data_IF_487052807644
#
_entry.id   IF_487052807644
#
_cell.length_a   1.000
_cell.length_b   1.000
_cell.length_c   1.000
_cell.angle_alpha   90.00
_cell.angle_beta   90.00
_cell.angle_gamma   90.00
#
_symmetry.space_group_name_H-M   'P 1'
#
loop_
_entity.id
_entity.type
_entity.pdbx_description
1 polymer ?
#
# COMPACT_ATOMS: atom_id res chain seq x y z
N UNK A 1 -13.15 26.02 -13.57
CA UNK A 1 -13.19 25.06 -12.77
C UNK A 1 -13.77 24.30 -13.40
N UNK A 2 -13.28 23.07 -13.39
CA UNK A 2 -14.20 21.34 -14.29
C UNK A 2 -15.05 20.58 -13.34
N UNK A 3 -15.91 19.75 -13.44
CA UNK A 3 -16.66 19.01 -12.66
C UNK A 3 -16.13 18.78 -11.59
N UNK A 4 -16.63 18.30 -10.02
CA UNK A 4 -16.39 17.96 -9.36
C UNK A 4 -16.50 16.32 -9.08
N UNK A 5 -15.97 15.31 -8.57
CA UNK A 5 -16.21 13.61 -8.60
C UNK A 5 -16.52 13.40 -6.78
N UNK A 6 -17.59 13.10 -6.53
CA UNK A 6 -17.26 12.79 -4.82
C UNK A 6 -17.65 11.01 -4.84
N UNK A 7 -16.41 10.23 -4.33
CA UNK A 7 -16.61 8.90 -3.95
C UNK A 7 -17.79 8.13 -3.16
N UNK A 8 -18.42 7.62 -3.71
CA UNK A 8 -19.83 6.83 -2.81
C UNK A 8 -19.19 5.67 -2.18
N UNK A 9 -17.76 5.09 -3.06
CA UNK A 9 -17.61 3.90 -2.36
C UNK A 9 -16.28 3.63 -2.69
N UNK A 10 -15.01 3.10 -2.31
CA UNK A 10 -14.05 2.83 -2.81
C UNK A 10 -13.42 2.02 -4.00
N UNK A 11 -13.24 3.05 -5.12
CA UNK A 11 -13.14 2.41 -6.04
C UNK A 11 -12.00 2.92 -7.45
N UNK A 12 -11.32 1.59 -7.91
CA UNK A 12 -10.27 1.73 -8.68
C UNK A 12 -10.51 1.63 -9.66
N UNK A 13 -10.82 2.81 -10.81
CA UNK A 13 -10.84 2.68 -12.20
C UNK A 13 -10.27 1.83 -12.51
N UNK A 14 -10.47 1.88 -13.65
CA UNK A 14 -9.98 0.88 -15.25
C UNK A 14 -9.78 1.66 -16.42
N UNK A 15 -8.68 1.61 -17.40
CA UNK A 15 -8.75 2.18 -18.55
C UNK A 15 -8.26 3.67 -18.48
N UNK A 16 -8.94 4.38 -19.74
CA UNK A 16 -8.45 6.10 -19.90
C UNK A 16 -9.40 6.67 -18.82
N UNK A 17 -8.40 7.63 -18.59
CA UNK A 17 -9.35 9.08 -18.14
C UNK A 17 -10.94 9.48 -18.48
N UNK A 18 -11.62 9.24 -17.21
CA UNK A 18 -13.21 9.28 -17.13
C UNK A 18 -13.35 11.00 -17.93
N UNK A 19 -14.26 10.77 -18.72
CA UNK A 19 -14.92 11.80 -18.94
C UNK A 19 -16.71 11.90 -18.53
N UNK A 20 -16.71 12.47 -17.74
CA UNK A 20 -17.97 12.56 -17.43
C UNK A 20 -19.31 13.23 -18.41
N UNK A 21 -18.88 13.98 -19.04
CA UNK A 21 -19.86 14.13 -19.86
C UNK A 21 -20.91 14.79 -18.97
N UNK A 22 -22.60 14.67 -19.45
CA UNK A 22 -23.72 15.05 -18.58
C UNK A 22 -23.67 13.78 -17.62
N UNK A 23 -23.27 13.06 -17.29
CA UNK A 23 -23.37 12.12 -16.00
C UNK A 23 -23.54 13.09 -14.87
N UNK A 24 -24.14 12.26 -14.27
CA UNK A 24 -24.61 12.84 -12.52
C UNK A 24 -23.93 11.55 -11.93
N UNK A 25 -23.79 10.56 -11.86
CA UNK A 25 -22.84 9.76 -11.36
C UNK A 25 -22.23 8.41 -12.37
N UNK A 26 -21.62 7.81 -11.71
CA UNK A 26 -20.89 6.48 -11.83
C UNK A 26 -20.89 5.39 -11.35
N UNK A 27 -21.99 4.20 -12.26
CA UNK A 27 -22.02 3.05 -11.62
C UNK A 27 -21.22 1.63 -12.11
N UNK A 28 -21.03 0.92 -11.17
CA UNK A 28 -20.40 -0.35 -11.31
C UNK A 28 -21.21 -1.59 -11.15
N UNK A 29 -21.34 -2.50 -11.95
CA UNK A 29 -21.96 -3.57 -11.45
C UNK A 29 -23.39 -3.14 -10.83
N UNK A 30 -24.24 -2.12 -11.19
CA UNK A 30 -25.76 -1.76 -10.86
C UNK A 30 -25.43 -0.96 -9.13
N UNK A 31 -24.61 -0.56 -9.03
CA UNK A 31 -23.78 -0.24 -7.72
C UNK A 31 -23.29 1.19 -8.07
N UNK A 32 -23.45 2.25 -7.48
CA UNK A 32 -23.41 3.79 -7.67
C UNK A 32 -22.38 3.76 -6.74
N UNK A 33 -20.65 3.77 -7.56
CA UNK A 33 -19.38 4.18 -6.75
C UNK A 33 -19.39 5.20 -6.85
N UNK A 34 -20.02 6.44 -7.42
CA UNK A 34 -19.33 7.87 -7.42
C UNK A 34 -20.49 8.97 -8.09
N UNK A 35 -20.82 10.21 -7.47
CA UNK A 35 -21.03 11.21 -7.63
C UNK A 35 -20.33 12.34 -8.61
N UNK A 36 -21.33 12.92 -9.87
CA UNK A 36 -20.81 13.73 -10.48
C UNK A 36 -21.14 15.37 -10.19
N UNK A 37 -20.46 16.29 -9.54
CA UNK A 37 -21.40 18.10 -9.09
C UNK A 37 -20.52 18.58 -10.26
N UNK A 38 -21.24 19.19 -11.66
CA UNK A 38 -21.40 19.57 -12.06
C UNK A 38 -20.52 21.34 -11.68
N UNK A 39 -19.42 22.01 -12.70
CA UNK A 39 -19.17 23.24 -12.42
C UNK A 39 -19.64 24.29 -12.07
N UNK A 40 -19.31 24.86 -10.83
CA UNK A 40 -20.31 25.54 -10.19
C UNK A 40 -21.61 25.13 -9.59
N UNK A 41 -21.93 24.05 -9.56
CA UNK A 41 -22.91 23.60 -8.54
C UNK A 41 -22.39 23.32 -6.89
N UNK A 42 -22.68 23.19 -6.02
CA UNK A 42 -22.54 22.61 -4.76
C UNK A 42 -23.50 21.30 -4.53
N UNK A 43 -22.31 20.41 -3.74
CA UNK A 43 -22.66 18.95 -3.08
C UNK A 43 -23.74 19.30 -2.24
N UNK A 44 -25.15 18.34 -2.69
CA UNK A 44 -26.80 18.69 -1.58
C UNK A 44 -26.86 17.27 -1.14
N UNK A 45 -25.63 16.32 -1.73
CA UNK A 45 -25.73 14.78 -0.74
C UNK A 45 -26.12 13.95 -1.82
N UNK A 46 -26.16 12.26 -1.34
CA UNK A 46 -26.09 11.21 -2.22
C UNK A 46 -27.73 11.34 -3.27
N UNK A 47 -27.44 11.13 -4.55
CA UNK A 47 -28.59 10.98 -4.99
C UNK A 47 -29.00 9.86 -6.02
N UNK A 48 -29.81 9.13 -6.81
CA UNK A 48 -30.12 7.90 -6.97
C UNK A 48 -30.80 7.96 -8.59
N UNK A 49 -30.89 9.43 -8.83
CA UNK A 49 -31.81 9.61 -9.98
C UNK A 49 -30.89 10.50 -11.12
N UNK A 50 -31.23 10.59 -12.26
CA UNK A 50 -30.15 11.23 -13.07
C UNK A 50 -29.55 10.69 -14.27
N UNK A 51 -28.56 11.02 -14.89
CA UNK A 51 -27.70 10.03 -16.12
C UNK A 51 -26.62 9.49 -15.55
N UNK A 52 -26.39 8.13 -15.84
CA UNK A 52 -25.63 7.22 -15.08
C UNK A 52 -24.23 7.18 -16.36
N UNK A 53 -23.30 6.51 -15.59
CA UNK A 53 -22.38 6.92 -16.83
C UNK A 53 -21.79 5.06 -16.27
N UNK A 54 -21.93 4.31 -16.71
CA UNK A 54 -20.93 3.00 -16.74
C UNK A 54 -19.51 2.88 -16.28
N UNK A 55 -18.80 2.70 -15.68
CA UNK A 55 -16.98 3.07 -15.43
C UNK A 55 -16.60 1.30 -14.68
N UNK A 56 -15.57 1.11 -15.57
CA UNK A 56 -15.03 -0.40 -14.86
C UNK A 56 -14.05 -0.31 -14.25
N UNK A 57 -13.72 -1.27 -13.42
CA UNK A 57 -12.78 -0.95 -12.27
C UNK A 57 -12.94 -2.17 -11.43
N UNK A 58 -11.84 -1.87 -10.28
CA UNK A 58 -11.96 -2.56 -8.53
C UNK A 58 -13.01 -2.13 -7.82
N UNK A 59 -13.90 -2.43 -7.55
CA UNK A 59 -14.65 -2.25 -6.39
C UNK A 59 -13.88 -2.97 -5.28
N UNK A 60 -13.56 -1.93 -4.03
CA UNK A 60 -12.27 -2.00 -2.92
C UNK A 60 -13.62 -2.17 -1.45
N UNK A 61 -14.26 -3.11 -1.09
CA UNK A 61 -15.19 -3.49 0.39
C UNK A 61 -13.97 -3.40 1.42
N UNK A 62 -12.54 -3.41 1.30
CA UNK A 62 -12.03 -3.01 2.52
C UNK A 62 -10.37 -3.49 1.88
N UNK A 63 -9.18 -3.33 2.83
CA UNK A 63 -8.06 -3.13 2.33
C UNK A 63 -7.47 -4.01 1.81
N UNK A 64 -8.05 -5.34 2.24
CA UNK A 64 -7.65 -6.93 1.44
C UNK A 64 -8.00 -6.58 0.07
N UNK A 65 -9.19 -5.82 -0.68
CA UNK A 65 -9.26 -5.69 -2.29
C UNK A 65 -7.84 -4.93 -2.57
N UNK A 66 -7.13 -4.12 -2.03
CA UNK A 66 -5.63 -3.44 -2.81
C UNK A 66 -4.81 -4.72 -3.21
N UNK A 67 -4.70 -6.37 -2.72
CA UNK A 67 -4.23 -7.35 -3.14
C UNK A 67 -4.98 -7.47 -4.66
N UNK A 68 -6.31 -7.42 -5.06
CA UNK A 68 -6.57 -7.41 -6.14
C UNK A 68 -6.51 -6.34 -6.77
N UNK A 69 -6.58 -5.28 -6.49
CA UNK A 69 -6.47 -4.16 -7.18
C UNK A 69 -4.87 -4.28 -7.93
N UNK A 70 -3.87 -4.44 -6.98
CA UNK A 70 -2.77 -4.58 -7.56
C UNK A 70 -2.56 -5.68 -8.54
N UNK A 71 -3.30 -7.35 -8.61
CA UNK A 71 -3.44 -8.41 -9.19
C UNK A 71 -3.51 -7.91 -11.06
N UNK A 72 -4.24 -6.79 -10.69
CA UNK A 72 -5.24 -6.53 -11.82
C UNK A 72 -5.48 -5.70 -12.61
N UNK A 73 -4.09 -4.00 -11.78
CA UNK A 73 -4.30 -2.93 -12.07
C UNK A 73 -2.66 -3.39 -12.31
N UNK A 74 -1.45 -3.32 -11.46
CA UNK A 74 -0.50 -2.86 -11.34
C UNK A 74 0.51 -3.26 -13.15
N UNK A 75 0.15 -4.28 -13.90
CA UNK A 75 0.96 -4.84 -15.04
C UNK A 75 0.17 -3.46 -16.15
N UNK A 76 -1.07 -3.07 -16.37
CA UNK A 76 -1.50 -1.76 -17.16
C UNK A 76 -0.70 -0.59 -16.41
N UNK A 77 -0.79 -0.50 -15.20
CA UNK A 77 -0.15 1.24 -14.38
C UNK A 77 1.84 1.13 -14.96
N UNK A 78 1.58 -0.01 -14.81
CA UNK A 78 3.38 -0.19 -14.97
C UNK A 78 3.85 0.20 -16.55
N UNK A 79 2.73 -0.71 -17.79
CA UNK A 79 2.61 -0.27 -19.04
C UNK A 79 2.66 1.19 -19.75
N UNK A 80 1.99 1.65 -18.89
CA UNK A 80 1.51 3.46 -19.12
C UNK A 80 2.25 4.24 -18.75
N UNK A 81 3.65 3.76 -18.13
CA UNK A 81 4.68 4.32 -18.23
C UNK A 81 6.01 4.12 -19.33
N UNK A 82 5.53 3.23 -19.77
CA UNK A 82 6.44 2.60 -21.10
C UNK A 82 6.36 4.02 -22.38
N UNK A 83 5.93 4.83 -22.36
CA UNK A 83 5.77 6.43 -23.01
C UNK A 83 6.55 6.90 -22.74
N UNK A 84 6.77 7.00 -21.33
CA UNK A 84 7.35 8.43 -20.61
C UNK A 84 8.67 8.43 -21.49
N UNK A 85 9.60 9.42 -21.33
CA UNK A 85 10.98 9.69 -21.25
C UNK A 85 11.86 8.78 -20.56
N UNK A 86 12.78 8.12 -20.90
CA UNK A 86 13.12 6.94 -20.07
C UNK A 86 14.93 7.26 -20.14
N UNK A 87 15.87 6.79 -18.75
CA UNK A 87 16.86 6.72 -19.00
C UNK A 87 17.66 5.77 -19.37
N UNK A 88 16.83 4.94 -19.84
CA UNK A 88 17.59 3.30 -20.02
C UNK A 88 18.14 2.56 -18.87
N UNK A 89 18.86 1.04 -19.97
CA UNK A 89 18.75 0.53 -18.47
C UNK A 89 20.21 0.70 -18.02
N UNK A 90 20.24 1.01 -16.97
CA UNK A 90 21.26 1.51 -16.13
C UNK A 90 22.73 0.71 -15.37
N UNK A 91 24.13 1.47 -16.00
CA UNK A 91 25.36 1.31 -16.22
C UNK A 91 25.56 -0.32 -15.11
N UNK A 92 26.15 -1.35 -15.24
CA UNK A 92 26.49 -2.72 -14.70
C UNK A 92 25.11 -3.41 -14.73
N UNK A 93 23.95 -3.18 -14.66
CA UNK A 93 22.80 -3.99 -14.80
C UNK A 93 22.34 -5.23 -15.44
N UNK A 94 21.68 -6.59 -15.08
CA UNK A 94 22.00 -7.44 -15.91
C UNK A 94 20.28 -7.76 -15.90
N UNK A 95 19.78 -7.56 -17.33
CA UNK A 95 18.19 -7.29 -18.18
C UNK A 95 18.14 -9.14 -18.39
N UNK A 96 16.71 -9.30 -17.68
CA UNK A 96 16.48 -10.59 -18.32
C UNK A 96 14.72 -9.98 -18.54
N UNK A 97 14.95 -10.74 -19.99
CA UNK A 97 13.23 -10.49 -20.65
C UNK A 97 13.71 -8.91 -21.76
N UNK A 98 12.62 -8.23 -22.44
CA UNK A 98 12.82 -6.97 -23.00
C UNK A 98 13.14 -6.30 -22.22
N UNK A 99 14.52 -4.80 -22.84
CA UNK A 99 15.12 -4.07 -22.01
C UNK A 99 13.72 -2.63 -22.03
N UNK A 100 13.12 -2.47 -23.10
CA UNK A 100 12.46 -1.88 -23.22
C UNK A 100 11.10 -1.74 -21.98
N UNK A 101 10.85 -2.71 -21.70
CA UNK A 101 10.37 -3.10 -19.95
C UNK A 101 10.84 -2.24 -18.59
N UNK A 102 11.72 -1.71 -19.20
CA UNK A 102 12.69 -1.14 -17.92
C UNK A 102 11.98 0.31 -18.12
N UNK A 103 11.62 0.80 -17.03
CA UNK A 103 11.52 2.18 -17.07
C UNK A 103 12.15 3.10 -15.74
N UNK A 104 12.82 3.77 -15.91
CA UNK A 104 13.70 4.56 -15.35
C UNK A 104 13.88 6.21 -15.56
N UNK A 105 12.78 6.85 -14.35
CA UNK A 105 12.58 8.13 -14.23
C UNK A 105 13.82 8.91 -12.90
N UNK A 106 15.18 9.36 -13.62
CA UNK A 106 16.03 9.21 -12.70
C UNK A 106 16.15 9.10 -11.40
N UNK A 107 16.16 7.92 -11.85
CA UNK A 107 16.20 6.83 -10.46
C UNK A 107 18.21 6.72 -10.40
N UNK A 108 18.26 6.34 -9.45
CA UNK A 108 19.83 5.85 -9.14
C UNK A 108 20.10 4.74 -8.55
N UNK A 109 21.07 4.17 -9.90
CA UNK A 109 21.00 2.08 -9.26
C UNK A 109 22.49 1.99 -9.52
N UNK A 110 22.80 1.09 -8.47
CA UNK A 110 24.15 0.45 -8.63
C UNK A 110 24.24 -0.48 -9.23
N UNK A 111 25.48 -1.11 -9.67
CA UNK A 111 25.33 -1.93 -10.51
C UNK A 111 25.83 -3.26 -9.95
N UNK A 112 25.25 -4.30 -10.67
CA UNK A 112 24.73 -5.75 -9.97
C UNK A 112 23.35 -6.03 -9.80
N UNK A 113 22.76 -4.86 -10.04
CA UNK A 113 20.89 -5.24 -9.22
C UNK A 113 20.42 -5.68 -11.11
N UNK A 114 19.54 -7.11 -10.92
CA UNK A 114 19.17 -7.57 -11.61
C UNK A 114 17.60 -7.17 -12.08
N UNK A 115 16.95 -6.69 -13.37
CA UNK A 115 15.91 -6.35 -13.94
C UNK A 115 15.03 -7.68 -14.81
N UNK A 116 14.07 -8.63 -13.85
CA UNK A 116 14.00 -9.35 -14.75
C UNK A 116 12.45 -8.90 -15.39
N UNK A 117 12.12 -8.90 -16.15
CA UNK A 117 11.18 -8.14 -17.28
C UNK A 117 10.41 -9.58 -17.67
N UNK A 118 10.48 -10.51 -17.93
CA UNK A 118 9.48 -11.38 -18.44
C UNK A 118 8.20 -11.64 -17.90
N UNK A 119 7.88 -11.17 -17.05
CA UNK A 119 6.28 -11.27 -16.27
C UNK A 119 5.65 -10.11 -16.08
N UNK A 120 6.11 -8.59 -17.01
CA UNK A 120 5.90 -7.51 -16.72
C UNK A 120 6.78 -6.42 -16.47
N UNK A 121 6.85 -5.14 -17.17
CA UNK A 121 7.63 -3.68 -16.65
C UNK A 121 7.95 -3.50 -15.57
N UNK A 122 9.64 -2.97 -14.93
CA UNK A 122 10.27 -2.82 -13.97
C UNK A 122 9.87 -0.57 -13.92
N UNK A 123 8.83 0.05 -13.20
CA UNK A 123 9.63 1.15 -13.15
C UNK A 123 9.46 2.08 -12.03
N UNK A 124 10.95 2.90 -12.08
CA UNK A 124 11.94 3.21 -11.30
C UNK A 124 11.37 5.10 -11.51
N UNK A 125 10.91 5.49 -10.51
CA UNK A 125 10.06 6.70 -10.50
C UNK A 125 11.28 7.27 -9.87
N UNK A 126 11.06 8.92 -9.58
CA UNK A 126 11.77 9.89 -9.79
C UNK A 126 13.01 10.04 -8.43
N UNK A 127 14.15 10.03 -8.11
CA UNK A 127 15.09 10.01 -7.31
C UNK A 127 14.65 8.31 -6.54
N UNK A 128 14.31 7.41 -6.82
CA UNK A 128 14.36 5.93 -6.49
C UNK A 128 15.66 5.44 -6.63
N UNK A 129 16.59 4.68 -5.04
CA UNK A 129 17.43 4.31 -5.50
C UNK A 129 17.59 2.73 -4.94
N UNK A 130 17.98 2.18 -6.37
CA UNK A 130 17.92 0.55 -6.10
C UNK A 130 19.48 0.06 -5.77
N UNK A 131 19.87 -0.59 -4.92
CA UNK A 131 21.26 -0.90 -4.53
C UNK A 131 21.32 -2.26 -5.26
N UNK A 132 22.94 -2.86 -5.05
CA UNK A 132 23.39 -4.00 -5.29
C UNK A 132 23.00 -5.12 -4.69
N UNK A 133 22.73 -6.09 -5.09
CA UNK A 133 21.60 -7.28 -4.68
C UNK A 133 20.36 -7.39 -4.33
N UNK A 134 19.57 -6.49 -5.25
CA UNK A 134 18.91 -6.44 -5.49
C UNK A 134 18.35 -7.48 -6.86
N UNK A 135 17.13 -8.08 -7.02
CA UNK A 135 16.55 -8.51 -8.11
C UNK A 135 15.20 -8.22 -8.09
N UNK A 136 14.76 -7.55 -8.92
CA UNK A 136 13.17 -6.77 -9.32
C UNK A 136 12.90 -7.81 -10.11
N UNK A 137 11.64 -8.53 -10.08
CA UNK A 137 10.72 -9.35 -11.19
C UNK A 137 9.63 -8.23 -11.72
N UNK A 138 9.47 -8.19 -12.71
CA UNK A 138 8.09 -6.99 -12.64
C UNK A 138 7.12 -8.10 -12.88
N UNK A 139 5.64 -7.01 -12.92
CA UNK A 139 5.78 -5.61 -12.57
C UNK A 139 5.52 -5.75 -11.44
N UNK A 140 6.62 -4.15 -11.24
CA UNK A 140 6.89 -3.58 -9.99
C UNK A 140 6.86 -2.24 -10.19
N UNK A 141 6.32 -1.30 -9.20
CA UNK A 141 6.51 -0.03 -9.18
C UNK A 141 7.34 0.35 -7.82
N UNK A 142 8.23 1.10 -8.03
CA UNK A 142 9.25 1.49 -7.19
C UNK A 142 9.24 3.22 -6.87
N UNK A 143 8.16 3.90 -6.26
CA UNK A 143 7.85 5.21 -6.07
C UNK A 143 8.62 6.38 -5.78
N UNK A 144 8.33 7.74 -6.17
CA UNK A 144 9.84 8.66 -5.56
C UNK A 144 10.07 8.40 -4.50
N UNK A 145 11.85 9.04 -4.78
CA UNK A 145 12.88 8.89 -3.10
C UNK A 145 12.94 7.27 -2.55
N UNK A 146 11.98 6.50 -3.03
CA UNK A 146 12.12 4.98 -2.42
C UNK A 146 13.31 4.53 -2.34
N UNK A 147 13.67 3.81 -1.59
CA UNK A 147 14.98 3.15 -1.70
C UNK A 147 14.59 1.62 -1.31
N UNK A 148 15.29 0.88 -2.52
CA UNK A 148 15.35 -0.90 -2.81
C UNK A 148 17.25 -1.06 -1.81
N UNK A 149 17.21 -1.82 -0.89
CA UNK A 149 17.95 -1.99 -0.22
C UNK A 149 18.94 -3.02 -0.34
N UNK A 150 18.41 -3.93 -1.31
CA UNK A 150 18.85 -5.18 -1.36
C UNK A 150 17.78 -6.21 -1.46
N UNK A 151 17.79 -7.63 -1.93
CA UNK A 151 16.64 -8.74 -1.39
C UNK A 151 15.68 -8.87 -3.24
N UNK A 152 15.16 -9.67 -2.98
CA UNK A 152 14.27 -10.23 -3.85
C UNK A 152 12.56 -9.80 -3.73
N UNK A 153 12.43 -9.05 -5.11
CA UNK A 153 11.09 -7.76 -4.79
C UNK A 153 10.47 -8.26 -6.34
N UNK A 154 9.07 -9.04 -5.87
CA UNK A 154 8.11 -8.92 -7.42
C UNK A 154 6.92 -8.94 -7.11
N UNK A 155 5.82 -7.87 -8.27
CA UNK A 155 4.53 -7.73 -8.78
C UNK A 155 4.23 -6.91 -7.28
N UNK A 156 4.84 -5.98 -6.83
CA UNK A 156 4.87 -5.06 -5.90
C UNK A 156 5.02 -3.36 -6.05
N UNK A 157 3.96 -2.66 -4.91
CA UNK A 157 3.77 -1.43 -5.35
C UNK A 157 4.73 -0.67 -4.06
N UNK A 158 5.57 0.69 -4.45
CA UNK A 158 5.94 1.02 -3.29
C UNK A 158 5.83 2.53 -3.71
N UNK A 159 4.43 3.03 -2.56
CA UNK A 159 4.55 4.34 -2.79
C UNK A 159 6.47 5.19 -2.37
N UNK A 160 6.21 6.66 -2.26
CA UNK A 160 7.09 7.60 -1.82
C UNK A 160 7.67 7.14 -0.55
N UNK A 161 9.31 7.19 -0.09
CA UNK A 161 10.09 7.16 0.18
C UNK A 161 9.69 5.67 1.49
N UNK A 162 9.89 5.09 0.79
CA UNK A 162 9.90 3.88 1.19
C UNK A 162 11.21 3.06 1.24
N UNK A 163 11.79 2.51 2.86
CA UNK A 163 12.76 1.75 2.35
C UNK A 163 12.88 0.08 2.65
N UNK A 164 13.26 -0.68 1.72
CA UNK A 164 12.88 -1.87 1.48
C UNK A 164 14.09 -2.92 1.12
N UNK A 165 14.29 -3.79 2.32
CA UNK A 165 15.20 -4.85 2.02
C UNK A 165 14.49 -6.56 2.14
N UNK A 166 15.13 -7.62 1.51
CA UNK A 166 14.77 -8.96 2.10
C UNK A 166 13.95 -9.23 0.60
N UNK A 167 12.61 -9.86 1.60
CA UNK A 167 11.65 -11.02 0.38
C UNK A 167 10.57 -9.72 0.48
N UNK A 168 10.13 -9.35 -1.06
CA UNK A 168 8.67 -8.86 -1.04
C UNK A 168 8.10 -9.29 -2.41
N UNK A 169 6.82 -9.78 -1.99
CA UNK A 169 6.20 -10.24 -3.41
C UNK A 169 4.60 -10.06 -3.25
N UNK A 170 3.93 -9.62 -3.68
CA UNK A 170 2.92 -9.13 -4.27
C UNK A 170 1.74 -8.35 -3.23
N UNK A 171 2.56 -6.78 -3.11
CA UNK A 171 2.32 -6.44 -1.46
C UNK A 171 2.53 -4.72 -2.18
N UNK A 172 1.54 -4.16 -1.18
CA UNK A 172 1.39 -2.62 -1.78
C UNK A 172 1.95 -2.08 -0.32
N UNK A 173 2.70 -1.40 -0.78
CA UNK A 173 3.23 -0.45 0.83
C UNK A 173 3.36 1.25 -0.29
N UNK A 174 2.18 1.89 1.03
CA UNK A 174 1.59 3.32 0.81
C UNK A 174 2.63 4.28 0.91
N UNK A 175 3.57 4.14 1.12
CA UNK A 175 4.51 5.37 1.61
C UNK A 175 5.30 5.54 3.20
N UNK A 176 6.64 6.09 3.04
CA UNK A 176 7.32 6.49 4.23
C UNK A 176 7.69 5.50 5.07
N UNK A 177 7.08 4.09 4.52
CA UNK A 177 7.38 3.04 5.46
C UNK A 177 8.55 1.71 4.68
N UNK A 178 9.04 1.13 6.16
CA UNK A 178 10.43 0.75 6.83
C UNK A 178 10.63 -0.67 6.56
N UNK A 179 10.93 -1.55 5.71
CA UNK A 179 11.10 -2.83 5.72
C UNK A 179 12.43 -2.65 5.53
N UNK A 180 13.23 -2.42 6.19
CA UNK A 180 15.30 -1.58 5.75
C UNK A 180 15.94 -3.18 5.76
N UNK A 181 15.31 -4.33 7.21
CA UNK A 181 15.94 -5.47 7.30
C UNK A 181 15.70 -6.79 5.91
N UNK A 182 16.34 -7.85 6.28
CA UNK A 182 15.88 -9.19 6.11
C UNK A 182 14.32 -9.83 5.93
N UNK A 183 13.90 -11.01 5.61
CA UNK A 183 12.49 -10.89 6.01
C UNK A 183 12.02 -10.83 4.88
N UNK A 184 10.80 -11.86 5.16
CA UNK A 184 9.42 -11.63 4.10
C UNK A 184 8.36 -11.56 4.13
N UNK A 185 7.66 -10.48 3.05
CA UNK A 185 6.52 -9.92 2.97
C UNK A 185 5.67 -10.13 2.08
N UNK A 186 4.56 -10.63 2.29
CA UNK A 186 3.87 -11.69 0.74
C UNK A 186 2.16 -11.09 0.93
N UNK A 187 1.45 -10.73 0.27
CA UNK A 187 0.46 -10.60 -0.15
C UNK A 187 -0.11 -9.14 1.06
N UNK A 188 0.38 -8.57 1.31
CA UNK A 188 0.37 -7.67 2.52
C UNK A 188 0.05 -6.03 1.96
N UNK A 189 -0.53 -5.64 2.59
CA UNK A 189 -0.75 -3.75 2.63
C UNK A 189 -0.16 -3.59 3.76
N UNK A 190 0.98 -2.22 3.20
CA UNK A 190 1.26 -1.59 4.27
C UNK A 190 1.29 -0.25 4.23
N UNK A 191 0.49 0.59 5.62
CA UNK A 191 0.14 1.32 5.98
C UNK A 191 1.58 2.60 6.08
N UNK A 192 1.32 3.90 5.49
CA UNK A 192 2.08 4.84 5.34
C UNK A 192 2.73 4.48 7.13
N UNK A 193 4.04 5.24 7.08
CA UNK A 193 4.84 5.47 8.48
C UNK A 193 5.25 3.71 9.26
N UNK A 194 4.58 3.20 8.91
CA UNK A 194 4.77 1.78 9.56
C UNK A 194 6.40 1.48 9.39
N UNK A 195 6.80 0.54 10.47
CA UNK A 195 8.07 0.17 10.84
C UNK A 195 8.26 -1.14 10.99
N UNK A 196 8.56 -2.24 10.58
CA UNK A 196 8.73 -3.53 10.20
C UNK A 196 10.51 -3.52 10.77
N UNK A 197 10.23 -4.51 12.59
CA UNK A 197 11.45 -4.49 12.64
C UNK A 197 12.38 -5.96 11.81
N UNK A 198 13.73 -6.01 12.28
CA UNK A 198 14.20 -6.51 11.48
C UNK A 198 13.82 -8.20 11.25
N UNK A 199 13.79 -8.83 10.85
CA UNK A 199 13.54 -10.07 10.69
C UNK A 199 12.19 -10.20 10.68
N UNK A 200 11.61 -9.13 10.40
CA UNK A 200 9.97 -9.24 10.70
C UNK A 200 9.16 -10.63 9.04
N UNK A 201 8.83 -10.98 9.43
CA UNK A 201 8.22 -12.16 8.65
C UNK A 201 6.47 -12.10 8.60
N UNK A 202 6.23 -12.18 6.94
CA UNK A 202 4.47 -12.50 7.13
C UNK A 202 4.55 -13.99 6.50
N UNK A 203 3.09 -14.52 6.88
CA UNK A 203 2.85 -15.91 6.07
C UNK A 203 2.05 -15.32 5.20
N UNK A 204 1.78 -15.68 3.97
CA UNK A 204 0.28 -15.80 3.31
C UNK A 204 -0.29 -16.38 3.17
N UNK A 205 -0.01 -17.73 2.84
CA UNK A 205 -0.79 -19.09 2.84
C UNK A 205 -1.02 -19.86 3.98
N UNK A 206 -2.03 -20.28 4.02
CA UNK A 206 -2.71 -21.03 5.37
C UNK A 206 -1.96 -22.51 4.92
N UNK A 207 -1.69 -23.26 6.19
CA UNK A 207 -1.31 -24.38 5.81
C UNK A 207 -2.06 -25.48 5.52
N UNK A 208 -3.28 -25.12 5.54
CA UNK A 208 -4.66 -25.87 4.96
C UNK A 208 -5.07 -25.41 3.99
N UNK A 209 -4.42 -24.43 3.20
CA UNK A 209 -4.72 -24.50 1.41
C UNK A 209 -5.51 -23.68 1.40
N UNK A 210 -6.83 -23.48 2.79
CA UNK A 210 -8.11 -22.66 2.49
C UNK A 210 -7.89 -21.27 2.51
N UNK A 211 -8.94 -20.85 2.31
CA UNK A 211 -9.07 -19.71 2.13
C UNK A 211 -9.22 -18.50 3.41
N UNK A 212 -8.55 -17.12 3.03
CA UNK A 212 -8.24 -16.57 4.51
C UNK A 212 -9.12 -15.68 5.07
N UNK A 213 -9.40 -15.73 6.64
CA UNK A 213 -10.32 -14.91 6.65
C UNK A 213 -9.14 -13.93 7.52
N UNK A 214 -9.80 -12.78 7.92
CA UNK A 214 -9.81 -11.75 8.55
C UNK A 214 -10.42 -11.79 9.67
N UNK A 215 -9.59 -11.24 10.88
CA UNK A 215 -10.00 -11.05 12.51
C UNK A 215 -10.55 -9.60 12.64
N UNK A 216 -11.24 -9.13 12.74
CA UNK A 216 -11.20 -7.34 13.26
C UNK A 216 -12.12 -7.56 14.33
N UNK A 217 -11.70 -7.11 15.66
CA UNK A 217 -12.72 -6.30 16.86
C UNK A 217 -13.90 -7.59 16.81
N UNK A 218 -13.73 -8.84 16.58
CA UNK A 218 -14.16 -10.07 17.28
C UNK A 218 -15.46 -10.58 15.78
N UNK A 219 -15.22 -10.03 14.67
CA UNK A 219 -15.46 -10.20 13.89
C UNK A 219 -14.44 -10.69 12.64
N UNK A 220 -15.29 -11.52 11.76
CA UNK A 220 -14.79 -12.75 11.28
C UNK A 220 -14.85 -11.93 9.68
N UNK A 221 -14.41 -11.70 8.39
CA UNK A 221 -14.12 -11.58 7.50
C UNK A 221 -13.43 -12.09 6.53
N UNK A 222 -14.61 -12.80 5.58
CA UNK A 222 -14.32 -13.69 4.56
C UNK A 222 -13.40 -12.49 3.37
N UNK A 223 -12.39 -13.49 2.82
CA UNK A 223 -11.75 -11.99 2.02
C UNK A 223 -11.82 -12.76 0.23
N UNK A 224 -11.86 -14.20 0.36
CA UNK A 224 -12.13 -15.07 -0.87
C UNK A 224 -10.90 -15.16 -1.42
N UNK A 225 -10.16 -15.42 -0.62
CA UNK A 225 -8.28 -15.12 -1.86
C UNK A 225 -7.95 -16.32 -0.44
N UNK A 226 -6.76 -17.22 -1.41
CA UNK A 226 -6.26 -18.33 -0.55
C UNK A 226 -4.71 -17.73 -0.57
N UNK A 227 -4.10 -16.40 -0.77
CA UNK A 227 -3.16 -15.55 0.10
C UNK A 227 -3.52 -13.67 -0.01
N UNK A 228 -3.46 -13.90 1.55
CA UNK A 228 -3.60 -12.91 2.04
C UNK A 228 -2.43 -12.76 3.49
N UNK A 229 -1.57 -12.05 3.42
CA UNK A 229 -0.42 -11.90 4.35
C UNK A 229 -0.55 -10.79 5.75
N UNK A 230 -0.48 -9.56 5.53
CA UNK A 230 -0.68 -9.15 6.73
C UNK A 230 -1.25 -7.60 6.43
N UNK A 231 -2.52 -7.29 7.11
CA UNK A 231 -2.73 -5.74 6.66
C UNK A 231 -2.21 -4.73 8.15
N UNK A 232 -1.46 -4.00 7.84
CA UNK A 232 -0.63 -3.24 8.64
C UNK A 232 -0.79 -1.51 8.56
N UNK A 233 -1.66 -1.29 9.50
CA UNK A 233 -1.94 0.10 9.71
C UNK A 233 -1.09 1.10 9.78
N UNK A 234 -1.67 2.24 9.28
CA UNK A 234 -0.32 3.62 9.40
C UNK A 234 0.42 3.42 10.84
N UNK A 235 1.27 3.88 10.90
CA UNK A 235 2.18 4.38 12.03
C UNK A 235 2.52 3.13 12.94
N UNK A 236 2.17 1.87 12.58
CA UNK A 236 2.16 0.94 13.38
C UNK A 236 4.03 0.18 13.52
N UNK A 237 3.90 -0.98 14.29
CA UNK A 237 5.75 -0.81 14.52
C UNK A 237 5.66 -2.44 15.09
N UNK A 238 6.07 -3.01 14.44
CA UNK A 238 7.04 -4.52 15.29
C UNK A 238 8.48 -4.37 15.83
N UNK A 239 8.04 -5.05 16.55
CA UNK A 239 10.04 -5.43 17.20
C UNK A 239 10.54 -6.33 15.91
N UNK A 240 11.83 -6.77 16.34
CA UNK A 240 12.89 -7.53 15.85
C UNK A 240 12.41 -9.12 15.74
N UNK A 241 12.50 -9.79 14.97
CA UNK A 241 11.88 -11.41 14.81
C UNK A 241 10.45 -11.43 14.79
N UNK A 242 9.66 -10.78 14.88
CA UNK A 242 7.80 -10.98 14.56
C UNK A 242 7.44 -11.65 13.56
N UNK A 243 6.88 -12.26 13.72
CA UNK A 243 6.45 -13.49 12.73
C UNK A 243 4.81 -13.40 12.44
N UNK A 244 3.91 -12.88 11.56
CA UNK A 244 2.61 -12.65 11.59
C UNK A 244 2.48 -13.71 10.66
N UNK A 245 1.34 -14.47 11.39
CA UNK A 245 0.61 -15.32 11.23
C UNK A 245 -0.13 -15.00 9.54
N UNK A 246 -0.60 -15.85 8.56
CA UNK A 246 -1.61 -15.16 7.26
C UNK A 246 -3.00 -14.81 8.43
N UNK A 247 -3.20 -13.74 7.43
CA UNK A 247 -4.32 -12.59 7.76
C UNK A 247 -4.01 -12.03 8.83
N UNK A 248 -2.90 -11.69 9.46
CA UNK A 248 -2.58 -11.04 10.58
C UNK A 248 -3.15 -9.55 10.04
N UNK A 249 -3.99 -8.97 10.71
CA UNK A 249 -4.71 -7.21 11.26
C UNK A 249 -3.37 -6.70 12.52
N UNK A 250 -2.72 -6.10 12.20
CA UNK A 250 -2.10 -4.70 12.92
C UNK A 250 -2.69 -3.44 12.71
N UNK A 251 -3.99 -3.06 13.55
CA UNK A 251 -4.64 -1.65 13.43
C UNK A 251 -3.03 -0.66 13.25
N UNK A 252 -3.57 0.97 13.13
CA UNK A 252 -2.97 1.85 13.03
C UNK A 252 -2.66 2.69 14.41
N UNK A 253 -1.28 2.61 14.85
CA UNK A 253 -0.85 3.21 15.88
C UNK A 253 0.15 2.14 16.47
N UNK A 254 -0.30 0.58 16.32
CA UNK A 254 0.06 -0.38 17.07
C UNK A 254 1.44 -0.47 17.90
N UNK A 255 2.24 -0.73 18.29
CA UNK A 255 3.09 -1.27 18.78
C UNK A 255 3.44 -2.26 19.49
N UNK A 256 3.71 -3.52 18.14
CA UNK A 256 3.82 -4.76 18.39
C UNK A 256 5.14 -5.33 18.95
N UNK A 257 5.39 -5.45 20.54
CA UNK A 257 6.20 -6.33 21.06
C UNK A 257 5.91 -7.13 21.64
N UNK A 258 6.99 -8.14 22.89
CA UNK A 258 6.37 -9.04 23.84
C UNK A 258 6.59 -10.55 23.80
N UNK A 259 6.28 -10.73 22.07
CA UNK A 259 5.97 -12.43 21.38
C UNK A 259 6.30 -12.10 20.00
N UNK A 260 7.25 -13.01 19.45
CA UNK A 260 7.63 -13.31 18.43
C UNK A 260 6.26 -13.08 17.62
N UNK A 261 5.06 -14.11 18.11
CA UNK A 261 3.80 -14.44 17.53
C UNK A 261 3.14 -13.29 17.48
N UNK A 262 2.47 -12.15 17.53
CA UNK A 262 1.07 -11.56 18.25
C UNK A 262 -0.18 -12.44 17.79
N UNK A 263 -1.04 -12.14 18.24
CA UNK A 263 -2.15 -12.82 18.15
C UNK A 263 -2.77 -12.38 16.41
N UNK A 264 -3.80 -13.05 16.22
CA UNK A 264 -4.03 -12.29 14.53
C UNK A 264 -4.78 -11.01 14.21
N UNK A 265 -5.28 -10.24 15.10
CA UNK A 265 -5.85 -8.93 15.20
C UNK A 265 -4.64 -8.40 16.51
N UNK A 266 -4.47 -7.42 16.12
CA UNK A 266 -3.60 -6.07 17.11
C UNK A 266 -4.60 -5.13 17.27
N UNK A 267 -5.11 -4.41 18.24
CA UNK A 267 -6.09 -3.44 18.25
C UNK A 267 -5.12 -1.76 18.12
N UNK A 268 -6.72 -0.97 17.64
CA UNK A 268 -5.01 0.42 17.52
C UNK A 268 -4.81 0.71 18.51
N UNK A 269 -3.63 1.63 18.49
CA UNK A 269 -2.96 2.05 19.51
C UNK A 269 -2.48 1.13 20.62
N UNK A 270 -2.44 -0.23 20.26
CA UNK A 270 -1.74 -0.96 21.74
C UNK A 270 -0.78 -1.28 21.70
N UNK A 271 -0.24 -1.52 22.65
CA UNK A 271 1.40 -1.31 23.44
C UNK A 271 1.75 -2.58 24.05
N UNK A 272 2.76 -3.43 22.99
CA UNK A 272 2.77 -4.56 23.26
C UNK A 272 1.73 -5.52 22.24
N UNK A 273 1.51 -6.84 22.36
CA UNK A 273 0.79 -7.49 21.37
C UNK A 273 -0.65 -8.10 21.94
N UNK A 274 -0.80 -7.80 23.29
CA UNK A 274 -1.73 -8.41 23.93
C UNK A 274 -2.79 -7.54 23.49
N UNK A 275 -3.11 -6.21 23.47
CA UNK A 275 -4.08 -4.98 23.28
C UNK A 275 -4.35 -4.72 24.65
N UNK A 276 -4.09 -5.65 26.06
CA UNK A 276 -4.45 -5.26 27.03
C UNK A 276 -3.79 -3.45 27.52
N UNK A 277 -2.76 -3.37 26.82
CA UNK A 277 -1.95 -1.93 27.19
C UNK A 277 -2.32 -1.00 26.02
N UNK A 278 -2.42 0.35 25.88
CA UNK A 278 -2.85 1.27 24.87
C UNK A 278 -2.06 2.69 24.93
N UNK A 279 -1.56 3.15 24.04
CA UNK A 279 -0.40 4.48 23.89
C UNK A 279 -1.46 5.20 24.14
N UNK A 280 -0.90 6.17 24.95
CA UNK A 280 -1.87 7.24 25.58
C UNK A 280 -2.04 8.47 23.99
N UNK A 281 -2.81 9.00 23.86
CA UNK A 281 -3.09 10.10 22.68
C UNK A 281 -1.84 10.98 22.13
N UNK A 282 -0.86 11.66 23.38
CA UNK A 282 0.29 12.61 23.38
C UNK A 282 1.24 11.60 22.85
N UNK A 283 1.05 10.01 23.16
CA UNK A 283 2.78 9.36 23.25
C UNK A 283 2.52 9.21 21.80
N UNK A 284 1.25 8.96 21.42
CA UNK A 284 1.41 8.56 19.82
C UNK A 284 1.88 10.19 19.33
N UNK A 285 1.46 10.96 19.28
CA UNK A 285 1.26 11.90 18.68
C UNK A 285 3.13 12.60 18.63
N UNK A 286 3.88 12.30 19.80
CA UNK A 286 5.46 12.48 19.93
C UNK A 286 5.69 11.46 18.99
N UNK A 287 5.77 10.18 19.60
CA UNK A 287 6.21 9.80 18.43
C UNK A 287 5.70 9.78 16.76
N UNK A 288 4.73 10.10 16.27
CA UNK A 288 4.71 10.25 14.78
C UNK A 288 5.36 11.77 14.51
N UNK A 289 5.26 12.68 15.32
CA UNK A 289 6.22 13.81 15.33
C UNK A 289 7.98 13.39 14.95
N UNK A 290 8.33 12.79 15.93
CA UNK A 290 9.65 12.48 15.62
C UNK A 290 10.18 11.36 14.45
N UNK A 291 8.89 10.52 14.18
CA UNK A 291 9.12 9.68 12.90
C UNK A 291 9.15 10.29 11.53
N UNK A 292 8.43 11.60 11.83
CA UNK A 292 8.41 12.13 10.15
C UNK A 292 9.33 13.12 10.31
N UNK A 293 9.78 13.96 11.36
CA UNK A 293 11.00 14.73 11.72
C UNK A 293 12.35 14.50 11.07
N UNK A 294 12.51 12.93 11.65
CA UNK A 294 13.86 11.75 10.97
C UNK A 294 13.79 11.35 9.39
N UNK A 295 12.53 11.84 8.51
CA UNK A 295 12.51 12.15 7.25
C UNK A 295 12.26 13.16 6.48
N UNK A 296 12.38 14.18 7.31
CA UNK A 296 12.50 15.69 6.99
C UNK A 296 11.12 16.38 6.58
N UNK A 297 10.07 15.85 7.01
CA UNK A 297 8.88 16.00 7.05
C UNK A 297 8.03 16.64 8.10
N UNK A 298 7.28 18.08 7.70
CA UNK A 298 6.73 18.60 8.65
C UNK A 298 5.83 18.03 9.20
N UNK A 299 5.35 18.03 10.74
CA UNK A 299 4.21 17.81 11.11
C UNK A 299 3.66 18.89 11.94
N UNK A 300 2.62 19.02 10.28
CA UNK A 300 1.74 20.22 10.65
C UNK A 300 0.64 20.08 11.69
N UNK A 301 0.26 21.20 11.81
CA UNK A 301 -1.19 21.46 12.63
C UNK A 301 -2.02 20.46 12.24
N UNK A 302 -2.73 20.90 10.95
CA UNK A 302 -3.47 19.41 10.06
C UNK A 302 -3.28 18.49 10.58
N UNK A 303 -2.20 17.34 10.08
CA UNK A 303 -1.55 16.40 10.54
C UNK A 303 -1.66 16.08 11.63
N UNK A 304 -1.50 16.44 12.71
CA UNK A 304 -1.36 16.46 14.12
C UNK A 304 -3.30 16.25 14.44
N UNK A 305 -4.11 17.16 13.99
CA UNK A 305 -5.60 16.91 13.78
C UNK A 305 -5.92 15.77 13.67
N UNK A 306 -5.49 15.25 12.23
CA UNK A 306 -6.42 14.09 11.58
C UNK A 306 -5.72 12.77 11.99
N UNK A 307 -4.58 12.57 12.76
CA UNK A 307 -3.91 11.57 14.08
C UNK A 307 -4.50 11.79 14.95
N UNK A 308 -4.98 12.88 15.65
CA UNK A 308 -6.09 13.24 16.96
C UNK A 308 -7.64 12.43 16.39
N UNK A 309 -8.33 13.00 15.37
CA UNK A 309 -9.61 11.97 15.20
C UNK A 309 -9.68 11.20 14.74
N UNK A 310 -8.17 10.33 14.17
CA UNK A 310 -7.85 9.02 14.06
C UNK A 310 -7.78 8.53 15.60
N UNK A 311 -7.29 8.81 16.12
CA UNK A 311 -7.11 8.16 17.79
C UNK A 311 -8.51 8.13 18.48
N UNK A 312 -9.26 9.13 18.80
CA UNK A 312 -10.55 9.52 19.15
C UNK A 312 -11.49 8.73 18.54
N UNK A 313 -11.59 8.26 17.50
CA UNK A 313 -12.66 7.29 16.54
C UNK A 313 -12.35 5.96 17.04
N UNK A 314 -11.05 5.63 17.19
CA UNK A 314 -10.41 4.04 17.40
C UNK A 314 -10.55 3.66 18.87
N UNK A 315 -10.80 4.65 19.40
CA UNK A 315 -10.82 4.58 21.46
C UNK A 315 -12.53 4.71 21.51
N UNK A 316 -13.60 5.17 21.29
CA UNK A 316 -14.54 4.66 20.85
C UNK A 316 -15.42 3.75 20.99
N UNK A 317 -15.09 2.55 20.30
CA UNK A 317 -14.93 0.73 20.20
C UNK A 317 -15.26 0.33 21.36
#
# INVERSE_FOLDING_TARGET
DGPAIIGAAWFAPTGAPIDPGAARRFVHAGQTVGWVIPAGERWDGPHTKGPELAIEGVLLRGTFDLLTALEELLPADCADFLAAPNDGVPVGSVVLGDPTHLVSLGANVEPGVVFDLRNGAVVLDQGAEVRNGTRLEGPVYVGPGTRILGGFIRASVFGSECRVRGEVAASVFLGFANKSHDGFVGHSVIGPWVNLGAGTTTSNLKNTYGQVRLEVDGQRIDTGRLNVGSLIGDHAKTAIGTMLATGTVVSVGANVFGTPMPPKYVPPFAWGCAGSERMTEDGFLRIAERVMSRRNVTFSAERRESLRRTFARSTRR
#
